data_IF_844901267583
#
_entry.id   IF_844901267583
#
_cell.length_a   1.000
_cell.length_b   1.000
_cell.length_c   1.000
_cell.angle_alpha   90.00
_cell.angle_beta   90.00
_cell.angle_gamma   90.00
#
_symmetry.space_group_name_H-M   'P 1'
#
loop_
_entity.id
_entity.type
_entity.pdbx_description
1 polymer ?
#
# COMPACT_ATOMS: atom_id res chain seq x y z
N UNK A 1 13.87 -26.91 6.00
CA UNK A 1 12.99 -25.59 6.80
C UNK A 1 12.78 -24.67 5.45
N UNK A 2 11.90 -24.71 4.95
CA UNK A 2 11.53 -23.57 3.44
C UNK A 2 11.58 -21.65 4.34
N UNK A 3 12.58 -21.52 3.51
CA UNK A 3 12.56 -20.08 4.01
C UNK A 3 11.10 -19.05 3.82
N UNK A 4 10.58 -18.78 4.76
CA UNK A 4 9.76 -17.89 4.29
C UNK A 4 9.61 -16.56 3.40
N UNK A 5 8.34 -16.96 2.72
CA UNK A 5 8.53 -15.99 1.90
C UNK A 5 8.58 -14.68 1.83
N UNK A 6 8.82 -13.70 1.03
CA UNK A 6 9.55 -12.48 0.97
C UNK A 6 7.89 -11.78 1.28
N UNK A 7 7.53 -10.59 2.28
CA UNK A 7 6.49 -10.13 2.75
C UNK A 7 6.31 -9.15 1.13
N UNK A 8 5.49 -9.25 1.00
CA UNK A 8 5.03 -8.15 -0.12
C UNK A 8 4.06 -6.88 -0.13
N UNK A 9 5.16 -5.77 -0.51
CA UNK A 9 4.14 -4.09 -0.29
C UNK A 9 4.72 -3.69 -1.97
N UNK A 10 4.21 -2.51 -1.61
CA UNK A 10 3.88 -1.61 -3.33
C UNK A 10 3.58 -0.46 -3.14
N UNK A 11 3.69 0.18 -4.09
CA UNK A 11 2.73 1.92 -3.92
C UNK A 11 2.12 1.71 -5.13
N UNK A 12 0.81 2.54 -4.66
CA UNK A 12 -0.08 2.71 -5.97
C UNK A 12 -0.53 3.76 -6.44
N UNK A 13 -0.20 4.01 -7.87
CA UNK A 13 -0.07 5.59 -8.15
C UNK A 13 -0.92 5.72 -9.75
N UNK A 14 -0.98 6.51 -10.40
CA UNK A 14 -1.10 7.48 -11.75
C UNK A 14 -0.71 8.47 -12.28
N UNK A 15 0.23 9.24 -12.78
CA UNK A 15 1.37 8.25 -12.59
C UNK A 15 1.90 7.56 -11.64
N UNK A 16 2.68 6.25 -11.87
CA UNK A 16 3.70 6.18 -10.94
C UNK A 16 5.01 6.07 -11.17
N UNK A 17 5.54 6.04 -12.48
CA UNK A 17 7.05 5.62 -12.85
C UNK A 17 7.80 6.08 -12.31
N UNK A 18 8.26 7.75 -11.22
CA UNK A 18 8.98 8.27 -10.81
C UNK A 18 9.36 8.18 -9.37
N UNK A 19 8.32 7.40 -9.22
CA UNK A 19 8.05 6.76 -7.45
C UNK A 19 9.64 6.74 -7.01
N UNK A 20 10.12 7.10 -6.12
CA UNK A 20 10.98 6.86 -5.15
C UNK A 20 11.15 6.35 -3.96
N UNK A 21 9.61 5.72 -3.56
CA UNK A 21 9.47 4.52 -2.78
C UNK A 21 10.16 3.29 -2.42
N UNK A 22 10.09 2.43 -3.62
CA UNK A 22 10.65 1.37 -4.04
C UNK A 22 11.85 1.59 -3.33
N UNK A 23 13.25 2.56 -4.02
CA UNK A 23 14.31 2.56 -3.13
C UNK A 23 14.15 2.91 -2.25
N UNK A 24 13.57 3.14 -1.40
CA UNK A 24 13.39 4.42 0.18
C UNK A 24 13.12 2.59 1.17
N UNK A 25 12.34 2.01 0.57
CA UNK A 25 11.79 1.16 1.40
C UNK A 25 12.23 -0.06 1.39
N UNK A 26 13.38 -0.05 -0.06
CA UNK A 26 14.08 -1.33 0.45
C UNK A 26 15.41 -0.92 1.06
N UNK A 27 15.92 0.06 0.66
CA UNK A 27 17.11 0.50 1.72
C UNK A 27 16.62 0.19 3.25
N UNK A 28 15.57 0.64 3.62
CA UNK A 28 15.12 0.49 5.36
C UNK A 28 14.88 -1.15 5.53
N UNK A 29 13.91 -2.03 4.39
CA UNK A 29 14.20 -3.57 4.67
C UNK A 29 15.81 -4.03 4.78
N UNK A 30 16.78 -3.30 4.13
CA UNK A 30 18.24 -3.75 4.17
C UNK A 30 18.48 -3.71 5.68
N UNK A 31 18.25 -2.37 5.78
CA UNK A 31 18.99 -1.54 6.78
C UNK A 31 18.42 -2.58 8.68
N UNK A 32 17.16 -3.15 8.09
CA UNK A 32 16.45 -3.41 9.44
C UNK A 32 16.32 -5.30 9.34
N UNK A 33 16.93 -5.31 8.25
CA UNK A 33 17.07 -7.02 8.29
C UNK A 33 15.65 -7.64 8.24
N UNK A 34 14.82 -6.59 7.08
CA UNK A 34 13.26 -7.12 7.02
C UNK A 34 13.13 -8.28 5.73
N UNK A 35 12.68 -9.12 5.49
CA UNK A 35 12.77 -9.72 4.22
C UNK A 35 10.88 -9.82 3.56
N UNK A 36 11.83 -8.51 2.74
CA UNK A 36 10.36 -7.64 1.77
C UNK A 36 10.40 -7.59 0.69
N UNK A 37 9.95 -7.55 -0.29
CA UNK A 37 9.68 -6.83 -2.02
C UNK A 37 9.30 -5.65 -1.90
N UNK A 38 9.38 -4.43 -2.42
CA UNK A 38 8.50 -3.55 -2.53
C UNK A 38 8.54 -2.84 -3.87
N UNK A 39 7.46 -2.61 -4.37
CA UNK A 39 7.11 -2.47 -6.04
C UNK A 39 6.18 -1.27 -6.31
N UNK A 40 5.63 -0.73 -7.53
CA UNK A 40 5.70 -0.02 -8.10
C UNK A 40 4.02 -0.73 -8.98
N UNK A 41 2.96 -0.25 -8.33
CA UNK A 41 1.45 -0.70 -9.19
C UNK A 41 0.67 0.79 -9.60
N UNK A 42 0.67 0.70 -11.21
CA UNK A 42 0.73 1.68 -11.97
C UNK A 42 -1.07 1.22 -11.68
N UNK A 43 -1.86 1.89 -11.48
CA UNK A 43 -3.32 1.89 -11.06
C UNK A 43 -4.08 1.90 -12.27
N UNK A 44 -4.64 1.79 -12.69
CA UNK A 44 -5.83 2.19 -14.07
C UNK A 44 -7.11 2.86 -13.26
N UNK A 45 -7.26 4.55 -13.76
CA UNK A 45 -8.11 5.49 -13.00
C UNK A 45 -9.53 4.49 -12.86
N UNK A 46 -10.50 4.45 -11.80
CA UNK A 46 -11.96 4.08 -11.28
C UNK A 46 -11.75 2.06 -11.20
N UNK A 47 -10.68 1.83 -11.17
CA UNK A 47 -10.24 0.73 -11.26
C UNK A 47 -9.17 0.06 -9.82
N UNK A 48 -9.63 1.07 -8.72
CA UNK A 48 -8.55 1.19 -7.61
C UNK A 48 -8.61 -0.23 -6.35
N UNK A 49 -9.92 -0.61 -6.35
CA UNK A 49 -10.49 -1.65 -5.60
C UNK A 49 -10.02 -3.00 -5.98
N UNK A 50 -10.52 -3.24 -7.50
CA UNK A 50 -10.07 -4.31 -7.91
C UNK A 50 -8.58 -4.72 -8.63
N UNK A 51 -8.08 -3.46 -8.85
CA UNK A 51 -6.25 -3.35 -8.16
C UNK A 51 -5.64 -4.04 -6.92
N UNK A 52 -6.40 -3.30 -5.93
CA UNK A 52 -5.61 -3.63 -4.30
C UNK A 52 -6.34 -5.05 -4.18
N UNK A 53 -7.35 -5.86 -4.36
CA UNK A 53 -8.42 -7.14 -4.40
C UNK A 53 -7.27 -7.95 -5.00
N UNK A 54 -7.02 -7.45 -6.42
CA UNK A 54 -5.83 -8.67 -6.83
C UNK A 54 -4.69 -8.88 -6.44
N UNK A 55 -3.79 -7.73 -5.71
CA UNK A 55 -2.66 -7.45 -4.90
C UNK A 55 -2.68 -8.68 -3.92
N UNK A 56 -3.82 -8.24 -2.92
CA UNK A 56 -4.29 -8.72 -1.84
C UNK A 56 -4.08 -10.48 -1.69
N UNK A 57 -4.89 -10.77 -3.15
CA UNK A 57 -5.08 -12.34 -3.88
C UNK A 57 -3.70 -12.92 -3.91
N UNK A 58 -2.94 -12.46 -4.18
CA UNK A 58 -1.24 -12.41 -4.74
C UNK A 58 -0.67 -12.84 -3.67
N UNK A 59 -0.79 -12.39 -1.79
CA UNK A 59 -0.45 -12.53 -1.12
C UNK A 59 0.02 -11.11 -0.85
N UNK A 60 0.21 -10.18 -1.52
CA UNK A 60 0.44 -8.52 -0.60
C UNK A 60 -0.13 -8.56 0.84
N UNK A 61 0.78 -7.63 1.38
CA UNK A 61 0.30 -7.58 3.02
C UNK A 61 0.05 -5.79 3.37
N UNK A 62 0.23 -4.88 2.08
CA UNK A 62 0.48 -3.89 2.41
C UNK A 62 0.58 -2.89 1.44
N UNK A 63 0.05 -1.76 1.19
CA UNK A 63 -0.10 -0.46 0.18
C UNK A 63 0.44 0.77 0.62
N UNK A 64 1.49 1.58 -0.24
CA UNK A 64 1.65 3.00 0.26
C UNK A 64 0.36 3.56 -1.10
N UNK A 65 -0.07 4.70 -0.46
CA UNK A 65 -1.09 5.17 -2.03
C UNK A 65 -0.82 6.65 -2.38
N UNK A 66 -0.37 7.10 -3.50
CA UNK A 66 -0.20 8.13 -4.41
C UNK A 66 -1.09 8.47 -4.64
N UNK A 67 -1.07 9.79 -5.19
CA UNK A 67 -1.99 10.39 -6.16
C UNK A 67 -2.40 9.81 -7.73
N UNK A 68 -3.66 9.73 -7.76
CA UNK A 68 -4.61 10.13 -7.41
C UNK A 68 -5.57 9.55 -6.49
N UNK A 69 -5.33 8.58 -6.18
CA UNK A 69 -5.90 7.20 -5.26
C UNK A 69 -6.50 7.36 -3.75
N UNK A 70 -5.79 8.71 -2.90
CA UNK A 70 -5.82 8.73 -1.76
C UNK A 70 -7.15 8.65 -1.39
N UNK A 71 -8.25 9.36 -1.57
CA UNK A 71 -9.57 8.96 -1.67
C UNK A 71 -10.65 7.87 -1.81
N UNK A 72 -10.27 7.00 -3.07
CA UNK A 72 -9.96 5.78 -3.21
C UNK A 72 -9.95 4.88 -2.07
N UNK A 73 -8.47 4.88 -1.77
CA UNK A 73 -7.75 4.07 -0.33
C UNK A 73 -8.46 4.23 1.15
N UNK A 74 -9.15 5.47 0.87
CA UNK A 74 -10.00 6.09 1.93
C UNK A 74 -11.60 5.19 2.11
N UNK A 75 -11.99 5.22 0.89
CA UNK A 75 -13.54 4.79 0.52
C UNK A 75 -12.88 3.02 0.52
N UNK A 76 -11.73 2.66 0.34
CA UNK A 76 -11.71 1.02 0.14
C UNK A 76 -11.39 0.29 1.61
N UNK A 77 -10.79 0.84 2.58
CA UNK A 77 -10.60 0.31 4.00
C UNK A 77 -11.69 0.16 4.63
N UNK A 78 -11.48 -0.82 5.75
CA UNK A 78 -13.11 -1.16 6.27
C UNK A 78 -12.43 -0.61 7.81
N UNK A 79 -11.17 0.23 7.85
CA UNK A 79 -11.15 0.77 9.29
C UNK A 79 -10.31 1.95 8.92
N UNK A 80 -10.73 2.92 9.29
CA UNK A 80 -9.83 4.29 9.15
C UNK A 80 -9.44 4.76 10.63
N UNK A 81 -8.27 5.02 10.01
CA UNK A 81 -7.33 5.75 11.73
C UNK A 81 -8.04 7.08 11.90
N UNK A 82 -7.86 8.19 12.87
CA UNK A 82 -8.45 9.28 13.34
C UNK A 82 -8.12 9.95 12.19
N UNK A 83 -6.62 9.95 11.90
CA UNK A 83 -5.85 10.95 10.71
C UNK A 83 -6.80 10.90 9.39
N UNK A 84 -6.94 9.66 8.86
CA UNK A 84 -7.13 9.42 7.66
C UNK A 84 -8.78 9.24 7.68
N UNK A 85 -9.73 9.51 8.88
CA UNK A 85 -10.96 9.96 8.59
C UNK A 85 -10.92 11.71 8.84
N UNK A 86 -9.74 12.14 9.42
CA UNK A 86 -10.10 13.64 9.18
C UNK A 86 -9.53 14.46 8.27
N UNK A 87 -8.36 13.80 7.28
CA UNK A 87 -7.73 14.22 6.33
C UNK A 87 -9.07 13.76 4.90
N UNK A 88 -9.80 12.96 5.19
CA UNK A 88 -10.89 12.04 3.76
C UNK A 88 -9.69 11.75 2.79
N UNK A 89 -8.67 10.94 3.25
CA UNK A 89 -7.89 10.20 2.57
C UNK A 89 -6.84 9.42 3.22
N UNK A 90 -6.49 8.53 2.64
CA UNK A 90 -5.20 7.41 2.95
C UNK A 90 -3.78 7.40 2.05
N UNK A 91 -3.05 7.39 2.80
CA UNK A 91 -1.82 7.02 2.23
C UNK A 91 -1.05 5.75 2.52
N UNK A 92 -1.68 5.09 2.76
CA UNK A 92 -1.18 3.96 3.94
C UNK A 92 -2.02 3.04 4.47
N UNK A 93 -2.12 1.71 3.49
CA UNK A 93 -2.99 0.55 3.85
C UNK A 93 -2.45 -0.84 4.30
N UNK A 94 -2.63 -1.19 5.62
CA UNK A 94 -2.03 -2.57 5.78
C UNK A 94 -3.22 -3.53 5.53
N UNK A 95 -2.88 -4.50 5.28
CA UNK A 95 -3.78 -5.90 5.54
C UNK A 95 -3.73 -7.04 6.18
N UNK A 96 -4.89 -7.59 7.00
CA UNK A 96 -5.17 -8.55 8.04
C UNK A 96 -6.38 -9.25 8.14
N UNK A 97 -5.86 -10.42 7.29
CA UNK A 97 -7.00 -10.92 6.82
C UNK A 97 -8.27 -10.55 6.03
N UNK A 98 -9.29 -10.53 6.46
CA UNK A 98 -10.58 -9.87 5.49
C UNK A 98 -10.34 -7.89 6.01
N UNK A 99 -9.79 -7.72 6.67
CA UNK A 99 -9.31 -6.10 7.14
C UNK A 99 -8.28 -5.50 6.70
N UNK A 100 -8.59 -4.20 5.83
CA UNK A 100 -7.62 -2.91 5.60
C UNK A 100 -8.01 -2.14 6.38
N UNK A 101 -6.50 -1.75 7.04
CA UNK A 101 -6.32 -0.60 7.96
C UNK A 101 -5.66 0.44 7.08
N UNK A 102 -6.70 2.01 7.29
CA UNK A 102 -5.71 2.96 6.27
C UNK A 102 -5.64 4.09 7.43
N UNK A 103 -4.18 4.25 7.25
CA UNK A 103 -3.53 5.66 7.62
C UNK A 103 -3.34 6.82 6.89
N UNK A 104 -3.32 7.80 7.44
CA UNK A 104 -2.34 8.69 7.08
C UNK A 104 -1.89 9.46 7.60
N UNK A 105 -0.47 9.56 7.04
CA UNK A 105 0.69 10.00 7.11
C UNK A 105 1.39 11.53 6.69
N UNK A 106 0.36 11.94 5.65
CA UNK A 106 0.56 12.91 5.15
C UNK A 106 -0.32 14.56 6.19
N UNK A 107 0.68 15.41 6.05
CA UNK A 107 0.08 16.43 7.13
C UNK A 107 0.12 18.19 6.06
#
# INVERSE_FOLDING_TARGET
MSAASADRYAVIGNPISHSKSPAIHMAFAEATGQNLTYTTIEGPLGQFAATVDRFRAEGGKGLNVTVPFKLDACAYATDLSESARAAGASNALKFEGDRCHAENFDG
#
